data_IF_694146899626
#
_entry.id   IF_694146899626
#
_cell.length_a   1.000
_cell.length_b   1.000
_cell.length_c   1.000
_cell.angle_alpha   90.00
_cell.angle_beta   90.00
_cell.angle_gamma   90.00
#
_symmetry.space_group_name_H-M   'P 1'
#
loop_
_entity.id
_entity.type
_entity.pdbx_description
1 polymer ?
#
# COMPACT_ATOMS: atom_id res chain seq x y z
N UNK A 1 -24.57 23.08 44.75
CA UNK A 1 -23.97 24.06 43.09
C UNK A 1 -22.22 23.35 43.17
N UNK A 2 -21.44 23.36 44.34
CA UNK A 2 -20.38 23.22 43.99
C UNK A 2 -19.84 21.67 43.21
N UNK A 3 -20.41 20.86 43.08
CA UNK A 3 -20.25 19.23 42.68
C UNK A 3 -20.59 19.03 41.03
N UNK A 4 -21.79 20.24 40.59
CA UNK A 4 -21.68 20.23 39.18
C UNK A 4 -20.36 20.40 38.27
N UNK A 5 -19.70 21.73 39.27
CA UNK A 5 -18.93 22.28 38.55
C UNK A 5 -17.40 21.42 38.44
N UNK A 6 -17.38 20.26 39.48
CA UNK A 6 -16.62 19.72 39.35
C UNK A 6 -16.76 18.68 38.12
N UNK A 7 -17.94 18.07 38.00
CA UNK A 7 -18.43 17.19 36.73
C UNK A 7 -18.13 17.53 35.40
N UNK A 8 -18.65 18.54 35.31
CA UNK A 8 -18.21 19.39 34.13
C UNK A 8 -16.74 19.24 33.53
N UNK A 9 -15.89 19.76 34.68
CA UNK A 9 -14.57 20.02 34.72
C UNK A 9 -13.72 18.46 34.48
N UNK A 10 -14.25 17.29 35.16
CA UNK A 10 -14.19 15.94 34.97
C UNK A 10 -14.27 15.26 33.61
N UNK A 11 -15.60 15.90 32.91
CA UNK A 11 -16.13 15.47 31.96
C UNK A 11 -15.01 15.96 30.65
N UNK A 12 -14.97 17.22 30.68
CA UNK A 12 -13.80 18.09 29.61
C UNK A 12 -12.86 17.79 29.49
N UNK A 13 -12.43 17.38 31.00
CA UNK A 13 -10.54 16.20 31.06
C UNK A 13 -10.36 14.88 30.35
N UNK A 14 -11.64 14.45 30.66
CA UNK A 14 -11.62 13.04 29.73
C UNK A 14 -11.80 13.13 28.65
N UNK A 15 -12.90 14.27 27.65
CA UNK A 15 -12.89 14.32 26.54
C UNK A 15 -11.54 14.81 25.69
N UNK A 16 -11.01 15.72 26.55
CA UNK A 16 -9.49 16.11 25.75
C UNK A 16 -8.46 15.05 25.92
N UNK A 17 -8.30 14.23 27.07
CA UNK A 17 -7.55 13.27 26.94
C UNK A 17 -7.92 11.73 26.01
N UNK A 18 -8.79 11.94 25.89
CA UNK A 18 -9.62 10.97 24.70
C UNK A 18 -8.80 11.29 23.36
N UNK A 19 -9.22 12.39 23.05
CA UNK A 19 -9.09 13.71 21.80
C UNK A 19 -7.23 13.57 21.38
N UNK A 20 -6.83 13.31 22.76
CA UNK A 20 -4.96 13.46 22.61
C UNK A 20 -4.61 11.97 22.43
N UNK A 21 -5.41 10.68 22.67
CA UNK A 21 -4.85 9.55 21.87
C UNK A 21 -4.44 9.76 20.71
N UNK A 22 -3.55 9.75 20.03
CA UNK A 22 -3.16 8.93 19.09
C UNK A 22 -3.04 7.33 18.38
N UNK A 23 -3.40 6.92 17.64
CA UNK A 23 -3.27 5.85 17.35
C UNK A 23 -1.79 4.75 17.72
N UNK A 24 -1.36 4.38 18.70
CA UNK A 24 -0.32 3.10 18.61
C UNK A 24 -0.19 2.30 17.82
N UNK A 25 -0.05 2.59 16.34
CA UNK A 25 0.47 1.65 15.51
C UNK A 25 1.58 0.41 16.13
N UNK A 26 1.26 -0.29 16.44
CA UNK A 26 2.50 -1.41 16.66
C UNK A 26 3.39 -1.46 15.83
N UNK A 27 3.62 -0.55 14.48
CA UNK A 27 4.48 -1.09 13.70
C UNK A 27 6.10 -0.98 13.94
N UNK A 28 7.08 -1.84 14.14
CA UNK A 28 8.45 -2.01 14.13
C UNK A 28 8.81 -1.22 12.87
N UNK A 29 10.11 -0.28 13.32
CA UNK A 29 11.12 -0.21 12.00
C UNK A 29 12.05 -0.80 11.34
N UNK A 30 12.13 -1.25 10.47
CA UNK A 30 13.45 -2.20 10.33
C UNK A 30 13.23 -3.76 10.54
N UNK A 31 14.25 -4.62 10.22
CA UNK A 31 13.75 -5.88 10.37
C UNK A 31 14.02 -6.74 9.21
N UNK A 32 13.92 -7.86 8.94
CA UNK A 32 14.05 -9.29 7.55
C UNK A 32 13.27 -9.15 8.10
N UNK A 33 12.52 -9.38 6.80
CA UNK A 33 11.09 -10.08 6.60
C UNK A 33 11.67 -11.32 5.57
N UNK A 34 11.16 -12.32 6.65
CA UNK A 34 11.35 -13.52 6.31
C UNK A 34 10.34 -14.36 5.16
N UNK A 35 9.58 -14.60 3.66
CA UNK A 35 8.59 -15.16 3.29
C UNK A 35 8.90 -16.66 3.47
N UNK A 36 8.33 -17.73 3.44
CA UNK A 36 8.47 -19.12 3.18
C UNK A 36 7.98 -19.23 1.77
N UNK A 37 8.97 -19.59 0.78
CA UNK A 37 8.06 -19.86 -0.49
C UNK A 37 8.19 -21.36 -1.09
N UNK A 38 7.34 -21.63 -1.82
CA UNK A 38 6.63 -23.27 -2.43
C UNK A 38 7.69 -23.68 -3.15
N UNK A 39 8.64 -23.15 -3.83
CA UNK A 39 9.75 -24.05 -4.79
C UNK A 39 10.94 -22.39 -4.76
N UNK A 40 12.42 -23.16 -5.07
CA UNK A 40 13.09 -22.04 -5.92
C UNK A 40 12.20 -21.60 -7.10
N UNK A 41 12.56 -20.33 -7.74
CA UNK A 41 12.83 -20.53 -9.23
C UNK A 41 13.58 -21.09 -10.15
N UNK A 42 13.14 -20.95 -11.01
CA UNK A 42 14.20 -21.76 -12.19
C UNK A 42 15.36 -20.47 -12.96
N UNK A 43 15.22 -19.71 -12.79
CA UNK A 43 15.72 -18.36 -13.03
C UNK A 43 14.96 -17.40 -12.57
N UNK A 44 16.01 -16.03 -12.41
CA UNK A 44 15.67 -14.59 -11.76
C UNK A 44 15.43 -13.81 -13.49
N UNK A 45 15.19 -14.32 -14.62
CA UNK A 45 14.69 -13.65 -15.50
C UNK A 45 13.31 -13.58 -15.92
N UNK A 46 12.38 -12.06 -15.78
CA UNK A 46 11.29 -12.12 -15.80
C UNK A 46 10.80 -12.33 -17.09
N UNK A 47 11.43 -12.48 -18.24
CA UNK A 47 11.13 -12.90 -19.67
C UNK A 47 11.27 -14.14 -20.26
N UNK A 48 11.49 -14.79 -19.14
CA UNK A 48 11.90 -16.79 -19.00
C UNK A 48 10.75 -17.08 -18.26
N UNK A 49 10.15 -16.62 -17.29
CA UNK A 49 9.05 -17.07 -16.26
C UNK A 49 8.54 -17.09 -16.69
N UNK A 50 7.00 -17.56 -16.06
CA UNK A 50 5.65 -16.97 -16.31
C UNK A 50 5.03 -17.00 -15.18
N UNK A 51 5.41 -17.96 -13.36
CA UNK A 51 4.53 -18.66 -12.61
C UNK A 51 4.97 -17.34 -11.71
N UNK A 52 3.94 -17.53 -9.87
CA UNK A 52 4.64 -16.84 -9.23
C UNK A 52 5.78 -17.07 -8.41
N UNK A 53 6.33 -18.13 -8.45
CA UNK A 53 7.68 -18.17 -7.76
C UNK A 53 8.83 -17.39 -8.49
N UNK A 54 8.63 -17.22 -9.77
CA UNK A 54 9.83 -16.31 -10.04
C UNK A 54 9.24 -14.77 -9.92
N UNK A 55 8.27 -14.70 -10.45
CA UNK A 55 7.44 -13.15 -10.37
C UNK A 55 7.58 -12.32 -8.48
N UNK A 56 6.82 -13.16 -8.07
CA UNK A 56 6.62 -12.83 -6.72
C UNK A 56 7.62 -12.49 -5.97
N UNK A 57 9.23 -13.20 -5.61
CA UNK A 57 10.25 -12.59 -5.79
C UNK A 57 10.74 -11.26 -6.64
N UNK A 58 10.11 -11.11 -7.55
CA UNK A 58 10.68 -10.03 -8.65
C UNK A 58 10.51 -8.82 -8.86
N UNK A 59 9.29 -8.99 -8.27
CA UNK A 59 8.14 -7.41 -7.55
C UNK A 59 9.18 -6.91 -6.67
N UNK A 60 10.17 -7.25 -6.08
CA UNK A 60 10.85 -6.30 -4.62
C UNK A 60 12.14 -5.73 -5.91
N UNK A 61 12.36 -6.09 -7.07
CA UNK A 61 13.92 -6.02 -8.00
C UNK A 61 13.52 -5.31 -8.94
N UNK A 62 11.98 -4.92 -9.79
CA UNK A 62 11.87 -4.75 -11.20
C UNK A 62 10.43 -3.69 -10.51
N UNK A 63 10.41 -2.24 -11.23
CA UNK A 63 9.61 -1.67 -11.57
C UNK A 63 8.42 -1.82 -11.94
N UNK A 64 7.35 -1.46 -12.34
CA UNK A 64 6.31 -1.51 -13.22
C UNK A 64 6.31 -0.17 -13.96
N UNK A 65 5.56 0.19 -14.94
CA UNK A 65 4.81 1.57 -15.36
C UNK A 65 3.72 1.79 -14.36
N UNK A 66 2.59 0.73 -14.11
CA UNK A 66 1.43 0.89 -13.46
C UNK A 66 1.49 -0.33 -12.81
N UNK A 67 0.66 -0.55 -11.34
CA UNK A 67 0.37 -1.82 -10.50
C UNK A 67 -0.63 -1.64 -10.04
N UNK A 68 -1.56 -3.11 -9.82
CA UNK A 68 -2.76 -2.97 -8.91
C UNK A 68 -2.90 -2.58 -7.57
N UNK A 69 -3.77 -2.10 -7.24
CA UNK A 69 -3.48 -1.31 -5.59
C UNK A 69 -3.57 -2.98 -4.82
N UNK A 70 -2.86 -3.15 -3.60
CA UNK A 70 -3.10 -4.46 -3.29
C UNK A 70 -3.48 -4.33 -1.86
N UNK A 71 -3.96 -3.26 -1.96
CA UNK A 71 -5.41 -3.53 -0.69
C UNK A 71 -6.34 -3.22 -0.75
N UNK A 72 -6.63 -3.51 -2.77
CA UNK A 72 -7.70 -4.13 -3.29
C UNK A 72 -7.88 -5.63 -3.45
N UNK A 73 -8.68 -6.05 -2.87
CA UNK A 73 -8.70 -7.28 -3.34
C UNK A 73 -8.83 -8.01 -4.49
N UNK A 74 -9.39 -7.41 -5.51
CA UNK A 74 -9.49 -7.84 -6.75
C UNK A 74 -8.93 -6.61 -8.03
N UNK A 75 -8.43 -7.62 -8.43
CA UNK A 75 -7.93 -6.98 -9.54
C UNK A 75 -8.69 -6.41 -10.14
N UNK A 76 -8.71 -4.76 -10.99
CA UNK A 76 -9.91 -4.16 -12.01
C UNK A 76 -9.16 -3.21 -12.53
N UNK A 77 -9.79 -2.53 -13.86
CA UNK A 77 -9.39 -1.10 -14.42
C UNK A 77 -8.98 -0.16 -13.28
N UNK A 78 -10.24 0.17 -12.64
CA UNK A 78 -10.12 0.83 -11.60
C UNK A 78 -8.84 1.00 -10.22
N UNK A 79 -8.56 -0.59 -9.92
CA UNK A 79 -7.25 -0.50 -9.19
C UNK A 79 -5.86 -0.05 -9.68
N UNK A 80 -6.20 -0.09 -10.77
CA UNK A 80 -4.69 0.77 -11.03
C UNK A 80 -4.05 1.86 -10.43
N UNK A 81 -2.62 2.05 -9.74
CA UNK A 81 -2.04 3.05 -9.19
C UNK A 81 -0.82 3.11 -10.00
N UNK A 82 -0.36 4.24 -10.05
CA UNK A 82 1.39 4.58 -10.33
C UNK A 82 2.39 3.89 -9.96
N UNK A 83 3.35 3.73 -10.67
CA UNK A 83 4.70 3.11 -9.75
C UNK A 83 5.24 3.76 -10.64
N UNK A 84 6.30 3.41 -11.33
CA UNK A 84 7.53 4.39 -12.18
C UNK A 84 6.40 5.42 -13.00
N UNK A 85 5.12 5.62 -13.63
CA UNK A 85 4.95 6.38 -14.35
C UNK A 85 3.52 6.95 -13.82
N UNK A 86 4.26 8.33 -13.14
CA UNK A 86 3.27 9.18 -12.85
C UNK A 86 1.65 9.15 -12.96
N UNK A 87 1.81 9.88 -14.74
CA UNK A 87 0.29 9.49 -15.29
C UNK A 87 0.81 9.30 -16.83
N UNK A 88 -0.62 8.77 -17.59
CA UNK A 88 -0.97 7.99 -19.06
C UNK A 88 -1.98 8.89 -19.86
N UNK A 89 -2.17 9.00 -20.62
CA UNK A 89 -2.98 9.48 -21.72
C UNK A 89 -3.23 8.92 -23.08
N UNK A 90 -4.79 8.51 -23.25
CA UNK A 90 -4.72 7.62 -24.62
C UNK A 90 -4.73 8.99 -25.35
N UNK A 91 -4.05 8.15 -26.90
CA UNK A 91 -4.32 9.05 -28.03
C UNK A 91 -6.25 9.48 -28.86
N UNK A 92 -6.14 9.97 -29.47
CA UNK A 92 -7.65 10.44 -30.01
C UNK A 92 -8.07 8.90 -30.75
N UNK A 93 -6.91 7.71 -31.30
CA UNK A 93 -7.41 6.45 -31.76
C UNK A 93 -7.77 5.49 -31.30
N UNK A 94 -7.17 5.74 -29.87
CA UNK A 94 -7.27 4.81 -28.97
C UNK A 94 -6.38 3.34 -28.75
N UNK A 95 -4.99 4.10 -30.24
CA UNK A 95 -3.74 3.04 -29.99
C UNK A 95 -2.57 3.15 -29.37
N UNK A 96 -2.65 5.08 -29.15
CA UNK A 96 -1.17 5.25 -28.60
C UNK A 96 -1.31 5.35 -26.79
N UNK A 97 -0.84 5.16 -25.63
CA UNK A 97 -1.03 5.17 -24.56
C UNK A 97 0.54 5.93 -24.31
N UNK A 98 0.62 7.16 -23.63
CA UNK A 98 1.62 7.72 -23.27
C UNK A 98 2.29 7.97 -21.51
N UNK A 99 3.04 7.69 -21.14
CA UNK A 99 3.56 7.34 -20.07
C UNK A 99 4.22 8.54 -19.78
N UNK A 100 3.92 9.57 -18.62
CA UNK A 100 5.28 10.24 -18.13
C UNK A 100 5.93 9.77 -17.06
N UNK A 101 6.99 9.73 -16.69
CA UNK A 101 7.73 9.10 -15.76
C UNK A 101 8.06 10.16 -14.75
#
# INVERSE_FOLDING_TARGET
MRNYAARLRFGAALLAAIGMSSPVLAQKSGGILRIPFVTTPASMSIHEESTIAALGPMMAVFNNLFMFDQHVPQNSLSSIVPDLAESWSYGEDGKSLTFKL
#
